data_IF_470400909855
#
_entry.id   IF_470400909855
#
_cell.length_a   1.000
_cell.length_b   1.000
_cell.length_c   1.000
_cell.angle_alpha   90.00
_cell.angle_beta   90.00
_cell.angle_gamma   90.00
#
_symmetry.space_group_name_H-M   'P 1'
#
loop_
_entity.id
_entity.type
_entity.pdbx_description
1 polymer ?
#
# COMPACT_ATOMS: atom_id res chain seq x y z
N UNK A 1 -0.53 -22.55 -5.17
CA UNK A 1 0.23 -22.17 -6.14
C UNK A 1 1.62 -21.19 -5.28
N UNK A 2 2.60 -21.08 -6.02
CA UNK A 2 3.58 -20.36 -4.81
C UNK A 2 3.59 -18.78 -4.87
N UNK A 3 2.68 -18.67 -3.80
CA UNK A 3 2.58 -17.12 -3.29
C UNK A 3 4.12 -15.79 -4.05
N UNK A 4 3.30 -15.27 -4.83
CA UNK A 4 4.32 -14.04 -5.13
C UNK A 4 4.31 -13.57 -3.92
N UNK A 5 6.07 -13.43 -3.81
CA UNK A 5 6.54 -12.41 -2.94
C UNK A 5 6.39 -10.63 -3.54
N UNK A 6 5.76 -9.75 -3.07
CA UNK A 6 6.13 -8.75 -2.93
C UNK A 6 7.68 -8.02 -3.38
N UNK A 7 8.09 -8.05 -4.19
CA UNK A 7 9.71 -7.80 -4.40
C UNK A 7 9.55 -6.36 -4.75
N UNK A 8 10.67 -5.52 -3.92
CA UNK A 8 11.40 -4.78 -4.09
C UNK A 8 12.52 -4.54 -4.31
N UNK A 9 13.05 -3.75 -5.20
CA UNK A 9 14.63 -4.01 -5.65
C UNK A 9 15.01 -2.34 -6.41
N UNK A 10 16.21 -2.64 -5.93
CA UNK A 10 16.96 -1.20 -6.48
C UNK A 10 18.55 -1.33 -6.52
N UNK A 11 19.35 -0.86 -7.37
CA UNK A 11 20.66 -1.11 -8.50
C UNK A 11 21.41 0.00 -8.19
N UNK A 12 22.53 0.30 -7.09
CA UNK A 12 23.70 0.87 -6.78
C UNK A 12 25.00 0.35 -8.31
N UNK A 13 24.72 1.18 -8.84
CA UNK A 13 26.20 1.32 -9.51
C UNK A 13 27.21 2.13 -8.67
N UNK A 14 28.59 0.80 -8.62
CA UNK A 14 29.67 0.99 -7.64
C UNK A 14 31.17 1.37 -8.54
N UNK A 15 31.17 1.14 -9.55
CA UNK A 15 32.14 1.07 -10.06
C UNK A 15 33.08 -0.26 -9.82
N UNK A 16 34.46 0.04 -9.62
CA UNK A 16 36.13 -0.62 -9.57
C UNK A 16 35.97 -1.03 -7.85
N UNK A 17 35.57 -1.72 -7.17
CA UNK A 17 35.89 -1.81 -6.04
C UNK A 17 36.92 -1.66 -5.61
N UNK A 18 38.27 -1.72 -6.40
CA UNK A 18 39.66 -2.01 -5.69
C UNK A 18 39.94 0.00 -5.82
N UNK A 19 39.08 1.08 -5.88
CA UNK A 19 38.81 2.62 -6.22
C UNK A 19 38.40 2.41 -4.59
N UNK A 20 37.45 1.28 -4.26
CA UNK A 20 36.82 2.35 -2.65
C UNK A 20 37.68 2.61 -1.14
N UNK A 21 37.84 3.65 -0.30
CA UNK A 21 38.59 3.22 0.76
C UNK A 21 38.09 2.31 1.51
N UNK A 22 39.46 1.25 2.06
CA UNK A 22 39.76 0.17 2.42
C UNK A 22 38.85 0.38 3.56
N UNK A 23 38.64 1.06 4.59
CA UNK A 23 38.67 1.72 6.10
C UNK A 23 37.59 2.20 6.22
N UNK A 24 36.59 2.21 5.35
CA UNK A 24 35.43 3.10 5.64
C UNK A 24 33.91 2.27 5.34
N UNK A 25 32.69 1.95 5.61
CA UNK A 25 31.86 2.17 5.24
C UNK A 25 31.17 2.85 3.88
N UNK A 26 30.72 1.96 2.42
CA UNK A 26 30.66 3.15 1.41
C UNK A 26 29.03 2.82 1.89
N UNK A 27 28.54 3.70 1.18
CA UNK A 27 26.80 3.39 1.50
C UNK A 27 25.98 4.09 0.54
N UNK A 28 25.08 3.08 -0.10
CA UNK A 28 24.36 3.85 -1.61
C UNK A 28 23.86 5.11 -1.27
N UNK A 29 22.92 5.70 -2.03
CA UNK A 29 21.43 6.26 -2.19
C UNK A 29 20.66 5.85 -1.36
N UNK A 30 19.92 6.29 -0.32
CA UNK A 30 18.82 5.71 0.24
C UNK A 30 17.44 5.57 -1.33
N UNK A 31 17.28 4.36 -1.32
CA UNK A 31 16.49 4.20 -1.95
C UNK A 31 14.66 3.81 -1.38
N UNK A 32 13.36 4.61 -2.21
CA UNK A 32 12.46 4.48 -1.31
C UNK A 32 11.82 3.98 -2.95
N UNK A 33 10.45 3.04 -1.98
CA UNK A 33 9.23 2.38 -2.36
C UNK A 33 8.24 3.64 -2.76
N UNK A 34 7.15 3.26 -3.29
CA UNK A 34 5.69 3.80 -3.41
C UNK A 34 5.77 4.07 -1.71
N UNK A 35 5.11 5.65 -1.79
CA UNK A 35 4.50 5.81 -0.11
C UNK A 35 3.50 4.56 0.47
N UNK A 36 2.67 4.08 -0.23
CA UNK A 36 2.15 2.86 -0.14
C UNK A 36 2.77 1.65 0.81
N UNK A 37 3.91 1.75 0.05
CA UNK A 37 4.62 0.44 0.79
C UNK A 37 5.93 0.46 2.18
N UNK A 38 6.05 2.02 2.22
CA UNK A 38 6.83 2.86 3.27
C UNK A 38 8.43 2.02 3.78
N UNK A 39 8.86 1.10 2.29
CA UNK A 39 10.58 0.96 2.50
C UNK A 39 11.27 2.18 2.13
N UNK A 40 12.27 2.35 2.66
CA UNK A 40 13.50 3.24 2.40
C UNK A 40 14.58 2.13 2.99
N UNK A 41 15.38 2.02 1.84
CA UNK A 41 16.72 1.45 2.40
C UNK A 41 18.34 1.78 1.72
N UNK A 42 18.82 1.28 2.16
CA UNK A 42 20.24 1.90 2.26
C UNK A 42 21.18 0.68 2.27
N UNK A 43 22.14 0.63 1.31
CA UNK A 43 23.18 -0.67 1.22
C UNK A 43 24.65 0.24 1.97
N UNK A 44 24.81 -0.74 2.40
CA UNK A 44 26.43 -0.45 3.36
C UNK A 44 27.21 -1.65 2.91
N UNK A 45 28.57 -1.23 2.12
CA UNK A 45 29.52 -2.61 1.94
C UNK A 45 30.88 -1.89 2.67
N UNK A 46 31.75 -3.08 3.37
CA UNK A 46 32.98 -3.07 3.80
C UNK A 46 34.03 -3.48 3.06
N UNK A 47 34.75 -3.09 2.03
CA UNK A 47 35.94 -3.63 0.96
C UNK A 47 36.43 -4.03 1.94
N UNK A 48 37.12 -3.91 3.97
CA UNK A 48 37.85 -4.87 4.35
C UNK A 48 36.73 -5.50 5.42
N UNK A 49 36.23 -6.62 5.53
CA UNK A 49 36.25 -6.99 6.98
C UNK A 49 36.61 -6.26 8.12
N UNK A 50 35.34 -6.06 9.21
CA UNK A 50 36.13 -5.13 10.53
C UNK A 50 37.07 -6.56 11.17
N UNK A 51 36.69 -8.15 11.41
CA UNK A 51 38.05 -8.72 11.49
C UNK A 51 39.21 -8.50 10.91
N UNK A 52 40.80 -8.30 11.68
CA UNK A 52 41.41 -8.47 11.24
C UNK A 52 41.93 -9.88 10.17
N UNK A 53 41.46 -10.75 11.05
CA UNK A 53 41.66 -12.56 9.81
C UNK A 53 40.61 -12.33 8.84
N UNK A 54 40.00 -11.62 8.50
CA UNK A 54 38.93 -11.82 7.49
C UNK A 54 39.47 -10.67 6.69
N UNK A 55 40.27 -9.88 5.93
CA UNK A 55 40.88 -8.72 5.52
C UNK A 55 40.85 -9.03 3.77
N UNK A 56 39.95 -10.09 3.55
CA UNK A 56 40.27 -10.73 2.51
C UNK A 56 38.65 -10.73 1.67
N UNK A 57 37.90 -10.42 2.56
CA UNK A 57 36.65 -10.70 2.29
C UNK A 57 35.96 -9.34 2.45
N UNK A 58 34.95 -9.18 1.15
CA UNK A 58 33.55 -7.65 1.55
C UNK A 58 32.58 -8.15 2.24
N UNK A 59 32.29 -7.27 3.08
CA UNK A 59 31.21 -7.14 3.57
C UNK A 59 30.14 -6.38 2.83
N UNK A 60 28.48 -6.93 3.20
CA UNK A 60 27.78 -6.26 2.20
C UNK A 60 26.44 -6.35 3.80
N UNK A 61 25.96 -5.16 4.04
CA UNK A 61 24.60 -5.08 4.61
C UNK A 61 23.73 -3.98 3.91
N UNK A 62 22.55 -4.31 4.54
CA UNK A 62 21.51 -3.77 4.24
C UNK A 62 20.79 -3.13 5.34
N UNK A 63 20.26 -1.93 5.24
CA UNK A 63 20.03 -0.83 6.56
C UNK A 63 18.28 -0.34 6.09
N UNK A 64 17.65 -0.76 6.88
CA UNK A 64 16.49 0.29 6.28
C UNK A 64 16.26 1.52 7.04
N UNK A 65 15.78 2.54 6.48
CA UNK A 65 15.55 4.11 6.95
C UNK A 65 14.71 4.65 7.19
N UNK A 66 14.23 5.86 7.39
CA UNK A 66 12.86 6.61 7.55
C UNK A 66 12.58 6.39 6.36
N UNK A 67 11.69 7.22 6.34
CA UNK A 67 10.49 7.55 5.09
C UNK A 67 11.34 8.87 4.96
N UNK A 68 11.18 9.58 3.46
CA UNK A 68 11.74 10.19 2.49
C UNK A 68 10.87 11.72 3.35
N UNK A 69 9.55 11.52 3.68
CA UNK A 69 8.33 12.48 4.05
C UNK A 69 8.19 12.39 5.50
N UNK A 70 9.07 11.16 6.27
CA UNK A 70 8.73 11.40 7.60
C UNK A 70 10.28 10.90 8.15
N UNK A 71 11.42 11.70 8.39
CA UNK A 71 12.71 11.46 8.57
C UNK A 71 12.69 11.22 10.28
N UNK A 72 11.69 11.39 10.77
CA UNK A 72 11.17 10.87 12.40
C UNK A 72 10.97 10.00 12.74
N UNK A 73 10.33 9.14 11.48
CA UNK A 73 9.14 8.27 11.57
C UNK A 73 10.03 6.71 10.95
N UNK A 74 10.46 6.21 11.87
CA UNK A 74 10.81 4.34 11.81
C UNK A 74 9.38 3.95 11.43
N UNK A 75 9.14 2.66 10.44
CA UNK A 75 8.78 1.81 9.83
C UNK A 75 9.18 0.62 10.46
N UNK A 76 8.58 -0.43 11.65
CA UNK A 76 9.32 -2.03 11.45
C UNK A 76 8.65 -2.59 10.50
N UNK A 77 10.01 -3.11 10.06
CA UNK A 77 9.73 -4.44 9.01
C UNK A 77 10.25 -5.61 9.79
N UNK A 78 9.05 -6.98 9.44
CA UNK A 78 9.40 -8.07 10.00
C UNK A 78 9.27 -8.99 8.83
N UNK A 79 10.16 -9.94 9.33
CA UNK A 79 9.88 -11.16 8.41
C UNK A 79 10.38 -10.95 6.80
N UNK A 80 11.47 -10.06 7.18
CA UNK A 80 12.13 -9.76 5.73
C UNK A 80 13.17 -10.80 5.14
N UNK A 81 13.47 -11.11 3.84
CA UNK A 81 14.34 -11.57 3.04
C UNK A 81 14.77 -10.81 1.96
N UNK A 82 16.01 -11.22 1.67
CA UNK A 82 16.76 -10.24 0.76
C UNK A 82 18.03 -11.51 -0.30
N UNK A 83 17.72 -10.73 -1.45
CA UNK A 83 18.93 -11.54 -2.08
C UNK A 83 19.66 -10.23 -2.45
N UNK A 84 21.24 -10.38 -2.60
CA UNK A 84 22.07 -9.05 -3.06
C UNK A 84 23.04 -9.94 -3.85
N UNK A 85 22.39 -8.96 -5.34
CA UNK A 85 23.58 -9.83 -7.12
C UNK A 85 24.64 -8.35 -6.91
N UNK A 86 25.29 -9.43 -7.73
CA UNK A 86 26.77 -8.50 -8.37
C UNK A 86 26.63 -8.61 -9.68
N UNK A 87 26.31 -7.51 -10.34
CA UNK A 87 26.25 -7.12 -12.03
C UNK A 87 27.75 -6.65 -12.99
N UNK A 88 28.18 -7.24 -13.61
CA UNK A 88 28.83 -6.48 -14.83
C UNK A 88 28.27 -5.27 -15.07
N UNK A 89 28.45 -3.98 -15.55
CA UNK A 89 27.41 -3.18 -15.87
C UNK A 89 27.58 -3.08 -17.04
N UNK A 90 29.01 -3.59 -17.61
CA UNK A 90 29.24 -3.71 -19.29
C UNK A 90 28.66 -5.60 -19.94
N UNK A 91 28.60 -5.94 -19.43
CA UNK A 91 28.23 -7.51 -19.96
C UNK A 91 26.42 -7.65 -19.50
N UNK A 92 25.82 -7.04 -18.58
CA UNK A 92 24.92 -7.38 -17.78
C UNK A 92 24.81 -8.49 -16.63
N UNK A 93 25.92 -8.89 -17.32
CA UNK A 93 26.05 -10.69 -16.32
C UNK A 93 25.72 -10.56 -15.00
N UNK A 94 25.44 -11.39 -14.41
CA UNK A 94 25.11 -11.33 -12.86
C UNK A 94 26.93 -12.88 -12.12
N UNK A 95 27.65 -11.75 -11.25
CA UNK A 95 29.03 -12.04 -11.08
C UNK A 95 28.62 -13.03 -10.03
N UNK A 96 27.67 -12.12 -9.28
CA UNK A 96 27.73 -13.08 -7.86
C UNK A 96 25.94 -12.55 -7.19
N UNK A 97 25.64 -13.96 -6.54
CA UNK A 97 24.57 -13.70 -6.01
C UNK A 97 24.40 -14.70 -4.48
N UNK A 98 24.11 -13.65 -3.51
CA UNK A 98 23.82 -14.72 -2.02
C UNK A 98 22.39 -14.17 -1.97
N UNK A 99 21.69 -15.03 -0.97
CA UNK A 99 20.21 -14.98 -0.28
C UNK A 99 19.94 -15.00 1.17
N UNK A 100 19.69 -14.21 1.74
CA UNK A 100 19.52 -14.30 3.13
C UNK A 100 19.17 -15.47 3.97
N UNK A 101 19.74 -16.68 4.52
CA UNK A 101 19.70 -17.83 4.88
C UNK A 101 18.01 -18.00 5.97
N UNK A 102 17.73 -17.05 5.99
CA UNK A 102 16.63 -16.92 7.38
C UNK A 102 15.69 -14.95 7.26
N UNK A 103 14.65 -15.08 7.52
CA UNK A 103 14.07 -13.62 7.84
C UNK A 103 14.92 -12.53 8.70
N UNK A 104 14.18 -11.53 8.31
CA UNK A 104 15.07 -10.66 9.17
C UNK A 104 14.17 -9.95 10.03
N UNK A 105 13.63 -9.24 11.29
CA UNK A 105 12.87 -7.98 11.37
C UNK A 105 13.82 -6.55 11.62
N UNK A 106 13.65 -5.89 10.95
CA UNK A 106 13.97 -4.24 10.96
C UNK A 106 13.34 -3.56 11.62
N UNK A 107 13.33 -3.35 13.24
CA UNK A 107 12.65 -2.62 14.16
C UNK A 107 13.41 -1.33 14.77
N UNK A 108 14.33 -1.04 14.02
CA UNK A 108 14.94 0.23 14.49
C UNK A 108 15.77 0.77 13.34
N UNK A 109 15.79 1.91 13.11
CA UNK A 109 16.79 2.43 12.00
C UNK A 109 18.77 2.40 12.36
N UNK A 110 19.15 1.81 13.23
CA UNK A 110 20.42 0.67 14.00
C UNK A 110 20.40 -0.18 13.52
N UNK A 111 19.48 -1.14 12.95
CA UNK A 111 19.48 -2.54 12.53
C UNK A 111 20.33 -2.72 11.42
N UNK A 112 20.93 -3.41 10.94
CA UNK A 112 21.32 -3.70 10.28
C UNK A 112 21.59 -5.22 10.21
N UNK A 113 21.47 -5.59 8.46
CA UNK A 113 21.02 -7.40 8.24
C UNK A 113 22.21 -7.22 7.02
N UNK A 114 22.79 -8.78 7.01
CA UNK A 114 23.48 -9.10 5.40
C UNK A 114 24.71 -9.86 5.98
N UNK A 115 25.84 -10.10 4.80
CA UNK A 115 26.37 -10.81 4.89
C UNK A 115 27.96 -9.92 5.08
N UNK A 116 28.10 -10.86 5.96
CA UNK A 116 29.72 -10.34 7.03
C UNK A 116 31.04 -11.11 5.89
N UNK A 117 31.05 -12.12 5.25
CA UNK A 117 31.42 -12.58 4.48
C UNK A 117 31.17 -12.55 3.13
N UNK A 118 30.50 -11.76 2.60
CA UNK A 118 29.94 -11.80 1.09
C UNK A 118 30.95 -12.12 -0.02
N UNK A 119 31.85 -11.58 -0.76
CA UNK A 119 32.52 -12.53 -1.12
C UNK A 119 34.10 -11.92 -1.16
N UNK A 120 34.64 -12.53 -1.56
CA UNK A 120 36.31 -12.48 -1.28
C UNK A 120 36.70 -11.24 -2.58
N UNK A 121 37.31 -10.33 -2.60
CA UNK A 121 37.75 -9.10 -3.23
C UNK A 121 38.48 -9.18 -4.58
N UNK A 122 39.02 -10.25 -4.57
CA UNK A 122 39.51 -11.35 -6.15
C UNK A 122 38.70 -11.67 -7.01
N UNK A 123 37.21 -12.40 -6.60
CA UNK A 123 36.48 -12.23 -7.04
C UNK A 123 35.80 -10.76 -7.75
N UNK A 124 35.91 -9.83 -7.34
CA UNK A 124 35.13 -8.44 -7.78
C UNK A 124 36.48 -7.61 -8.33
N UNK A 125 37.74 -7.72 -8.03
CA UNK A 125 38.78 -6.78 -8.24
C UNK A 125 39.27 -6.76 -9.76
N UNK A 126 38.37 -8.20 -10.80
CA UNK A 126 38.46 -7.86 -12.17
C UNK A 126 37.80 -7.03 -13.26
N UNK A 127 36.59 -6.53 -12.43
CA UNK A 127 35.28 -5.86 -13.11
C UNK A 127 35.83 -4.34 -12.80
N UNK A 128 35.80 -3.99 -13.85
CA UNK A 128 35.76 -2.16 -13.64
C UNK A 128 34.54 -1.52 -13.54
N UNK A 129 33.29 -1.70 -13.37
CA UNK A 129 32.36 -1.09 -13.34
C UNK A 129 31.35 -2.38 -12.91
N UNK A 130 31.11 -2.25 -11.94
CA UNK A 130 30.23 -2.96 -11.04
C UNK A 130 28.93 -2.74 -10.30
N UNK A 131 27.25 -3.17 -10.89
CA UNK A 131 26.35 -2.85 -10.10
C UNK A 131 25.80 -3.84 -9.01
N UNK A 132 25.50 -3.47 -7.83
CA UNK A 132 24.76 -4.03 -6.92
C UNK A 132 23.43 -3.74 -6.67
N UNK A 133 22.36 -5.17 -7.11
CA UNK A 133 20.99 -4.92 -7.02
C UNK A 133 20.39 -5.64 -5.99
N UNK A 134 19.63 -5.22 -4.97
CA UNK A 134 19.28 -5.69 -4.05
C UNK A 134 17.77 -6.27 -4.27
N UNK A 135 17.26 -7.18 -4.11
CA UNK A 135 15.84 -7.56 -3.95
C UNK A 135 15.17 -8.36 -2.69
N UNK A 136 14.65 -7.53 -2.13
CA UNK A 136 14.00 -7.22 -1.14
C UNK A 136 12.55 -8.46 -1.55
N UNK A 137 12.25 -9.33 -0.54
CA UNK A 137 11.14 -9.94 -0.67
C UNK A 137 10.64 -10.34 0.77
N UNK A 138 9.31 -10.55 0.89
CA UNK A 138 8.79 -10.15 1.97
C UNK A 138 7.68 -11.54 1.70
N UNK A 139 7.82 -12.52 2.78
CA UNK A 139 6.52 -13.64 2.52
C UNK A 139 5.42 -13.03 2.37
N UNK A 140 4.37 -12.65 1.88
CA UNK A 140 2.97 -12.52 2.27
C UNK A 140 2.45 -14.02 3.77
N UNK A 141 1.93 -13.64 4.27
CA UNK A 141 1.27 -14.20 5.47
C UNK A 141 0.89 -15.59 4.30
N UNK A 142 1.20 -16.65 4.89
CA UNK A 142 0.69 -17.76 3.94
C UNK A 142 -0.51 -18.04 4.15
N UNK A 143 -1.73 -17.22 4.40
CA UNK A 143 -3.03 -17.68 4.07
C UNK A 143 -3.47 -16.64 3.21
N UNK A 144 -4.25 -17.58 1.99
CA UNK A 144 -4.74 -16.94 0.68
C UNK A 144 -5.58 -15.92 1.86
N UNK A 145 -6.14 -15.25 1.07
CA UNK A 145 -6.98 -14.05 1.88
C UNK A 145 -8.27 -15.13 2.37
N UNK A 146 -8.85 -16.13 1.16
CA UNK A 146 -10.26 -16.46 1.69
C UNK A 146 -10.17 -17.34 3.34
N UNK A 147 -8.65 -17.47 3.50
CA UNK A 147 -8.21 -18.54 4.77
C UNK A 147 -8.46 -17.98 5.75
N UNK A 148 -7.65 -16.83 5.73
CA UNK A 148 -7.61 -15.85 6.23
C UNK A 148 -8.73 -15.05 7.06
N UNK A 149 -9.55 -14.86 5.82
CA UNK A 149 -10.68 -14.37 6.65
C UNK A 149 -11.37 -15.11 7.17
N UNK A 150 -11.25 -16.65 6.89
CA UNK A 150 -12.43 -17.65 7.91
C UNK A 150 -11.47 -17.85 9.02
N UNK A 151 -10.28 -17.85 8.98
CA UNK A 151 -9.61 -17.29 10.32
C UNK A 151 -9.68 -16.50 11.17
N UNK A 152 -9.71 -15.25 10.80
CA UNK A 152 -9.91 -13.99 11.60
C UNK A 152 -11.57 -14.11 12.09
N UNK A 153 -12.53 -14.84 11.53
CA UNK A 153 -13.46 -14.83 12.11
C UNK A 153 -14.14 -16.05 12.69
N UNK A 154 -13.62 -17.03 12.60
CA UNK A 154 -13.20 -18.07 13.48
C UNK A 154 -12.94 -18.42 14.73
N UNK A 155 -11.61 -17.98 14.52
CA UNK A 155 -10.28 -18.15 16.15
C UNK A 155 -11.22 -17.15 17.55
N UNK A 156 -12.31 -16.20 17.14
CA UNK A 156 -12.43 -15.30 17.84
C UNK A 156 -14.05 -15.64 18.45
N UNK A 157 -14.92 -16.06 19.68
CA UNK A 157 -15.96 -16.09 19.42
C UNK A 157 -16.92 -14.53 18.69
N UNK A 158 -17.27 -15.23 17.42
CA UNK A 158 -18.29 -14.22 17.25
C UNK A 158 -19.43 -13.66 17.67
N UNK A 159 -19.20 -11.95 18.12
CA UNK A 159 -20.39 -11.37 19.06
C UNK A 159 -20.97 -10.56 18.83
N UNK A 160 -20.77 -10.51 17.54
CA UNK A 160 -21.47 -9.39 16.41
C UNK A 160 -21.77 -10.00 15.21
N UNK A 161 -23.07 -9.86 14.53
CA UNK A 161 -23.14 -10.11 13.32
C UNK A 161 -23.73 -9.00 12.42
N UNK A 162 -23.21 -8.61 11.17
CA UNK A 162 -23.45 -8.04 10.14
C UNK A 162 -24.61 -8.87 9.17
N UNK A 163 -25.61 -8.31 9.45
CA UNK A 163 -26.56 -8.45 8.02
C UNK A 163 -26.26 -7.12 6.55
N UNK A 164 -25.64 -7.79 5.40
CA UNK A 164 -25.38 -7.24 4.26
C UNK A 164 -26.18 -8.01 3.02
N UNK A 165 -27.38 -7.55 2.66
CA UNK A 165 -28.08 -7.78 1.91
C UNK A 165 -28.74 -9.64 1.86
N UNK A 166 -29.17 -9.52 3.16
CA UNK A 166 -29.20 -10.97 3.40
C UNK A 166 -28.40 -11.94 4.08
N UNK A 167 -27.08 -11.76 3.58
CA UNK A 167 -25.88 -12.54 4.36
C UNK A 167 -25.22 -12.24 5.16
N UNK A 168 -24.96 -12.99 6.37
CA UNK A 168 -25.00 -13.02 8.03
C UNK A 168 -23.35 -12.97 7.95
N UNK A 169 -22.56 -11.43 8.31
CA UNK A 169 -21.30 -12.09 8.42
C UNK A 169 -21.09 -11.84 9.85
N UNK A 170 -20.19 -12.73 10.33
CA UNK A 170 -19.60 -12.77 11.58
C UNK A 170 -18.42 -11.80 11.72
N UNK A 171 -18.23 -11.10 12.81
CA UNK A 171 -17.08 -10.23 13.43
C UNK A 171 -17.07 -10.06 15.06
N UNK A 172 -15.95 -9.48 15.41
CA UNK A 172 -15.68 -9.46 17.08
C UNK A 172 -15.55 -8.22 17.33
N UNK A 173 -16.89 -7.75 18.38
CA UNK A 173 -16.90 -6.10 18.94
C UNK A 173 -15.41 -5.51 19.81
N UNK A 174 -15.05 -6.14 19.87
CA UNK A 174 -13.54 -5.66 20.74
C UNK A 174 -12.21 -5.47 19.66
N UNK A 175 -12.75 -5.93 18.64
CA UNK A 175 -11.67 -6.16 17.33
C UNK A 175 -11.87 -4.31 16.59
N UNK A 176 -12.94 -4.45 16.21
CA UNK A 176 -13.57 -3.01 15.52
C UNK A 176 -13.74 -1.82 16.34
N UNK A 177 -13.57 -2.45 18.23
CA UNK A 177 -14.46 -0.72 19.08
C UNK A 177 -12.69 -0.58 18.68
N UNK A 178 -11.52 -1.40 18.97
CA UNK A 178 -10.37 -1.12 19.24
C UNK A 178 -9.87 0.17 17.79
N UNK A 179 -10.38 -0.32 16.79
CA UNK A 179 -9.75 0.20 15.65
C UNK A 179 -10.60 1.03 14.51
N UNK A 180 -11.80 1.61 15.22
CA UNK A 180 -12.81 2.49 14.97
C UNK A 180 -13.88 3.26 16.12
N UNK A 181 -14.12 4.21 16.58
CA UNK A 181 -14.55 5.36 17.55
C UNK A 181 -15.94 4.95 17.14
N UNK A 182 -16.46 4.99 16.09
CA UNK A 182 -17.95 5.02 15.27
C UNK A 182 -18.05 3.48 16.40
N UNK A 183 -17.34 2.18 15.92
CA UNK A 183 -17.72 1.09 15.95
C UNK A 183 -17.43 0.40 17.67
N UNK A 184 -16.63 1.39 18.32
CA UNK A 184 -16.56 1.60 19.72
C UNK A 184 -17.95 2.22 20.17
N UNK A 185 -18.16 3.01 20.10
CA UNK A 185 -19.95 4.17 20.25
C UNK A 185 -20.69 3.22 19.99
N UNK A 186 -20.84 2.67 19.28
CA UNK A 186 -22.10 1.92 18.42
C UNK A 186 -21.88 0.46 19.70
N UNK A 187 -20.94 -0.15 20.35
CA UNK A 187 -21.23 -1.35 20.88
C UNK A 187 -20.97 -0.80 22.33
N UNK A 188 -20.87 0.72 23.21
CA UNK A 188 -20.53 1.19 24.00
C UNK A 188 -22.25 2.05 24.79
N UNK A 189 -23.03 2.15 23.63
CA UNK A 189 -23.44 3.18 23.72
C UNK A 189 -25.18 2.78 24.60
N UNK A 190 -25.39 2.01 25.18
CA UNK A 190 -26.21 1.14 25.42
C UNK A 190 -27.89 1.33 25.25
N UNK A 191 -27.62 0.68 23.44
CA UNK A 191 -28.63 0.70 22.87
C UNK A 191 -28.82 -0.96 22.62
N UNK A 192 -29.47 -1.11 21.30
CA UNK A 192 -30.10 -2.92 21.02
C UNK A 192 -28.39 -3.23 20.91
N UNK A 193 -27.63 -2.73 20.45
CA UNK A 193 -26.09 -3.63 19.61
C UNK A 193 -25.21 -3.73 20.80
N UNK A 194 -25.24 -3.19 22.01
CA UNK A 194 -24.62 -3.10 23.27
C UNK A 194 -25.09 -4.50 24.34
N UNK A 195 -26.36 -4.88 23.91
CA UNK A 195 -26.66 -5.79 24.80
C UNK A 195 -26.43 -7.23 24.31
N UNK A 196 -26.11 -8.16 25.40
CA UNK A 196 -25.59 -9.48 25.66
C UNK A 196 -27.04 -10.50 25.28
N UNK A 197 -27.09 -10.26 23.65
CA UNK A 197 -27.83 -11.18 23.13
C UNK A 197 -27.68 -12.61 22.84
N UNK A 198 -27.85 -13.97 23.32
CA UNK A 198 -27.58 -15.31 23.63
C UNK A 198 -27.60 -15.81 21.69
N UNK A 199 -28.33 -14.72 20.94
CA UNK A 199 -28.43 -15.29 19.10
C UNK A 199 -27.50 -14.25 18.74
N UNK A 200 -26.80 -13.33 19.01
CA UNK A 200 -26.15 -12.63 19.00
C UNK A 200 -26.56 -11.41 18.10
N UNK A 201 -26.44 -10.21 18.13
CA UNK A 201 -27.24 -8.89 17.62
C UNK A 201 -26.62 -8.47 16.35
N UNK A 202 -27.81 -8.55 15.48
CA UNK A 202 -27.66 -8.48 14.26
C UNK A 202 -27.62 -6.93 13.91
N UNK A 203 -26.35 -6.26 13.41
CA UNK A 203 -26.47 -5.10 12.56
C UNK A 203 -26.49 -4.98 11.12
N UNK A 204 -27.93 -4.25 10.65
CA UNK A 204 -28.40 -4.04 9.17
C UNK A 204 -27.21 -3.29 8.23
N UNK A 205 -26.68 -3.48 7.39
CA UNK A 205 -25.34 -2.73 6.32
C UNK A 205 -26.06 -2.92 5.05
N UNK A 206 -27.25 -1.64 5.10
CA UNK A 206 -27.61 -1.40 3.39
C UNK A 206 -26.89 -0.66 2.54
N UNK A 207 -27.15 -1.23 1.12
CA UNK A 207 -26.53 -0.33 -0.15
C UNK A 207 -25.04 -0.67 0.04
N UNK A 208 -24.32 -1.95 0.11
CA UNK A 208 -23.09 -2.03 0.24
C UNK A 208 -23.26 -3.76 -0.37
N UNK A 209 -22.04 -4.32 -1.14
CA UNK A 209 -21.93 -6.11 -1.63
C UNK A 209 -21.63 -6.67 -0.14
N UNK A 210 -21.53 -7.85 -0.25
CA UNK A 210 -20.93 -8.53 0.52
C UNK A 210 -19.39 -8.90 0.52
N UNK A 211 -18.90 -8.91 -0.79
CA UNK A 211 -17.02 -8.80 -1.02
C UNK A 211 -16.47 -7.15 -0.42
N UNK A 212 -17.49 -6.18 -0.81
CA UNK A 212 -17.18 -4.76 -0.18
C UNK A 212 -17.02 -4.99 1.54
N UNK A 213 -18.15 -5.30 1.91
CA UNK A 213 -18.16 -5.43 3.65
C UNK A 213 -17.22 -6.31 3.79
N UNK A 214 -16.69 -7.66 4.07
CA UNK A 214 -15.18 -8.21 3.91
C UNK A 214 -14.14 -7.70 3.93
N UNK A 215 -14.23 -6.73 2.68
CA UNK A 215 -12.96 -5.90 1.99
C UNK A 215 -12.29 -5.03 3.57
N UNK A 216 -14.05 -4.02 3.77
CA UNK A 216 -13.93 -3.17 5.00
C UNK A 216 -13.30 -3.88 5.95
N UNK A 217 -14.04 -5.05 6.55
CA UNK A 217 -13.61 -5.88 8.44
C UNK A 217 -12.27 -6.26 8.03
N UNK A 218 -11.63 -6.63 6.58
CA UNK A 218 -9.95 -7.21 6.44
C UNK A 218 -9.36 -6.22 6.44
N UNK A 219 -9.39 -4.67 6.12
CA UNK A 219 -9.01 -3.31 6.92
C UNK A 219 -8.90 -3.14 8.11
N UNK A 220 -10.10 -3.12 8.46
CA UNK A 220 -10.25 -2.95 10.46
C UNK A 220 -9.29 -4.30 10.99
N UNK A 221 -9.14 -5.37 10.82
CA UNK A 221 -8.75 -6.26 11.17
C UNK A 221 -7.26 -6.45 11.01
N UNK A 222 -6.63 -6.12 10.06
CA UNK A 222 -5.42 -5.95 9.69
C UNK A 222 -4.41 -4.71 9.61
N UNK A 223 -5.11 -3.28 9.06
CA UNK A 223 -4.96 -2.16 8.62
C UNK A 223 -4.54 -2.33 7.17
N UNK A 224 -4.70 -3.01 6.52
CA UNK A 224 -4.49 -3.46 5.27
C UNK A 224 -5.43 -2.58 3.96
N UNK A 225 -5.15 -2.28 2.96
CA UNK A 225 -6.36 -2.69 1.61
C UNK A 225 -6.15 -3.59 0.49
N UNK A 226 -6.84 -4.31 0.62
CA UNK A 226 -6.60 -5.54 -0.52
C UNK A 226 -8.09 -5.72 -1.04
N UNK A 227 -8.33 -5.01 -2.48
CA UNK A 227 -9.56 -5.46 -2.93
C UNK A 227 -9.57 -6.51 -3.96
N UNK A 228 -8.64 -7.08 -4.61
CA UNK A 228 -8.01 -7.84 -5.28
C UNK A 228 -8.56 -9.47 -4.57
N UNK A 229 -8.24 -9.53 -3.58
CA UNK A 229 -8.69 -10.76 -2.89
C UNK A 229 -10.56 -10.71 -2.54
N UNK A 230 -11.01 -9.72 -2.82
CA UNK A 230 -12.57 -9.77 -2.91
C UNK A 230 -13.05 -9.49 -4.21
N UNK A 231 -13.21 -10.43 -5.04
CA UNK A 231 -13.47 -10.42 -6.20
C UNK A 231 -15.45 -9.88 -5.62
N UNK A 232 -15.47 -8.69 -6.61
CA UNK A 232 -16.76 -8.20 -6.69
C UNK A 232 -16.76 -6.86 -5.89
N UNK A 233 -15.88 -6.88 -5.06
CA UNK A 233 -15.45 -5.98 -4.27
C UNK A 233 -15.38 -4.87 -5.27
N UNK A 234 -15.77 -3.57 -5.39
CA UNK A 234 -15.95 -2.12 -5.79
C UNK A 234 -14.96 -1.04 -5.01
N UNK A 235 -13.98 -0.19 -5.26
CA UNK A 235 -13.41 0.65 -4.63
C UNK A 235 -14.52 1.54 -4.02
N UNK A 236 -15.28 2.33 -4.92
CA UNK A 236 -16.29 3.13 -4.74
C UNK A 236 -17.88 2.16 -3.56
N UNK A 237 -17.66 0.95 -3.07
CA UNK A 237 -18.64 0.60 -1.84
C UNK A 237 -17.95 0.44 -0.92
N UNK A 238 -16.44 0.39 -1.13
CA UNK A 238 -15.83 0.13 0.38
C UNK A 238 -15.08 1.28 1.17
N UNK A 239 -15.47 2.43 -0.38
CA UNK A 239 -15.69 4.24 0.27
C UNK A 239 -16.92 4.49 0.64
N UNK A 240 -17.68 4.16 0.41
CA UNK A 240 -19.44 4.51 0.84
C UNK A 240 -19.07 3.78 2.29
N UNK A 241 -18.44 2.54 2.54
CA UNK A 241 -18.57 1.73 3.84
C UNK A 241 -18.06 2.71 4.85
N UNK A 242 -16.37 3.09 4.10
CA UNK A 242 -15.34 3.98 5.50
C UNK A 242 -16.11 4.72 5.54
N UNK A 243 -16.52 5.45 4.73
CA UNK A 243 -17.62 6.81 5.17
C UNK A 243 -18.52 6.83 6.19
N UNK A 244 -19.03 6.04 5.57
CA UNK A 244 -20.48 5.07 6.37
C UNK A 244 -19.76 5.02 8.41
N UNK A 245 -19.41 4.44 8.27
CA UNK A 245 -18.31 4.21 9.17
C UNK A 245 -17.23 4.48 9.67
N UNK A 246 -17.12 5.95 9.28
CA UNK A 246 -15.86 6.79 9.40
C UNK A 246 -14.40 6.80 9.84
N UNK A 247 -14.07 5.73 9.09
CA UNK A 247 -12.99 4.71 8.76
C UNK A 247 -11.65 5.89 8.20
N UNK A 248 -11.49 7.21 8.82
CA UNK A 248 -10.71 7.78 8.47
C UNK A 248 -9.67 7.61 7.27
N UNK A 249 -8.41 7.04 7.86
CA UNK A 249 -7.86 6.27 7.29
C UNK A 249 -7.92 4.84 6.20
N UNK A 250 -9.10 4.55 6.04
CA UNK A 250 -9.55 3.86 4.53
C UNK A 250 -10.10 4.89 3.68
N UNK A 251 -11.02 5.64 4.03
CA UNK A 251 -11.34 6.93 3.30
C UNK A 251 -9.85 7.46 2.60
N UNK A 252 -9.61 7.89 3.37
CA UNK A 252 -8.05 8.60 2.32
C UNK A 252 -7.42 7.60 1.69
N UNK A 253 -7.12 6.66 2.00
CA UNK A 253 -6.22 5.36 1.30
C UNK A 253 -7.18 5.47 -0.39
N UNK A 254 -8.84 5.23 0.04
CA UNK A 254 -9.55 4.52 -1.41
C UNK A 254 -9.37 6.01 -1.85
N UNK A 255 -9.48 7.41 -1.82
CA UNK A 255 -9.20 8.73 -2.36
C UNK A 255 -8.17 8.59 -3.37
N UNK A 256 -7.06 8.26 -2.97
CA UNK A 256 -5.87 8.06 -3.36
C UNK A 256 -5.75 7.15 -4.38
N UNK A 257 -6.59 5.82 -4.58
CA UNK A 257 -7.06 4.77 -5.40
C UNK A 257 -7.53 5.54 -6.22
N UNK A 258 -8.55 5.89 -5.88
CA UNK A 258 -9.84 6.97 -7.15
C UNK A 258 -9.36 7.65 -7.87
N UNK A 259 -8.65 8.70 -7.53
CA UNK A 259 -7.37 9.66 -7.90
C UNK A 259 -6.43 9.45 -9.00
N UNK A 260 -5.82 8.09 -8.89
CA UNK A 260 -4.64 7.50 -9.37
C UNK A 260 -5.13 6.78 -10.45
N UNK A 261 -6.27 6.14 -10.48
CA UNK A 261 -6.93 5.99 -12.00
C UNK A 261 -8.10 6.29 -12.43
N UNK A 262 -8.17 7.91 -12.29
CA UNK A 262 -8.82 8.75 -13.02
C UNK A 262 -7.50 8.87 -14.50
N UNK A 263 -9.18 8.96 -15.69
CA UNK A 263 -8.67 9.66 -17.06
C UNK A 263 -9.55 10.56 -17.16
N UNK A 264 -9.09 11.21 -18.63
CA UNK A 264 -9.97 11.84 -19.02
C UNK A 264 -11.05 11.21 -19.45
N UNK A 265 -11.45 10.15 -20.12
CA UNK A 265 -12.07 9.24 -20.51
C UNK A 265 -13.31 9.00 -19.16
N UNK A 266 -12.89 8.51 -17.90
CA UNK A 266 -13.16 8.22 -16.48
C UNK A 266 -13.77 9.18 -15.68
N UNK A 267 -13.26 10.41 -15.80
CA UNK A 267 -13.41 11.50 -14.41
C UNK A 267 -14.64 12.18 -14.50
N UNK A 268 -15.47 12.48 -15.60
CA UNK A 268 -16.44 13.20 -15.26
C UNK A 268 -17.67 12.19 -15.36
N UNK A 269 -17.74 11.25 -15.54
CA UNK A 269 -18.70 10.30 -15.20
C UNK A 269 -18.21 9.67 -13.51
N UNK A 270 -17.07 9.44 -13.33
CA UNK A 270 -17.01 9.58 -12.08
C UNK A 270 -17.36 10.56 -10.54
N UNK A 271 -17.30 11.56 -11.11
CA UNK A 271 -18.12 13.07 -10.49
C UNK A 271 -19.28 12.84 -10.65
N UNK A 272 -20.15 12.55 -11.23
CA UNK A 272 -21.12 12.60 -11.69
C UNK A 272 -22.10 11.39 -10.96
N UNK A 273 -21.87 10.27 -10.52
CA UNK A 273 -22.16 9.25 -10.48
C UNK A 273 -22.08 8.70 -8.92
N UNK A 274 -20.21 9.16 -8.52
CA UNK A 274 -20.29 9.20 -7.19
C UNK A 274 -19.36 10.08 -6.16
N UNK A 275 -18.72 11.12 -6.91
CA UNK A 275 -17.50 11.71 -6.41
C UNK A 275 -18.48 12.94 -5.47
N UNK A 276 -19.52 13.05 -6.67
CA UNK A 276 -20.26 14.31 -5.75
C UNK A 276 -21.10 14.40 -4.86
N UNK A 277 -21.73 12.57 -4.11
CA UNK A 277 -22.12 12.46 -3.08
C UNK A 277 -21.22 12.59 -1.62
N UNK A 278 -19.71 12.66 -1.97
CA UNK A 278 -18.51 12.97 -1.13
C UNK A 278 -18.29 14.06 -0.83
N UNK A 279 -18.11 15.18 0.00
CA UNK A 279 -17.24 16.61 -0.31
C UNK A 279 -16.11 16.90 -0.28
N UNK A 280 -15.37 15.38 0.17
CA UNK A 280 -14.01 15.77 0.37
C UNK A 280 -13.33 15.16 -1.26
N UNK A 281 -14.25 13.84 -1.47
CA UNK A 281 -13.78 13.31 -2.54
C UNK A 281 -13.86 14.31 -4.04
N UNK A 282 -15.74 14.67 -3.99
CA UNK A 282 -15.46 15.54 -4.81
C UNK A 282 -14.77 16.74 -5.21
N UNK A 283 -13.81 17.34 -4.29
CA UNK A 283 -13.15 18.14 -4.29
C UNK A 283 -11.92 18.23 -5.20
N UNK A 284 -11.48 16.95 -5.17
CA UNK A 284 -10.01 16.40 -5.89
C UNK A 284 -10.67 16.04 -7.20
N UNK A 285 -12.08 14.90 -7.37
CA UNK A 285 -12.36 14.64 -8.61
C UNK A 285 -12.47 15.90 -9.15
N UNK A 286 -13.05 16.90 -8.72
CA UNK A 286 -13.32 18.51 -9.41
C UNK A 286 -12.02 18.56 -10.32
N UNK A 287 -11.00 19.10 -9.14
CA UNK A 287 -9.81 19.89 -9.05
C UNK A 287 -8.94 18.93 -10.99
N UNK A 288 -9.24 17.99 -10.57
CA UNK A 288 -8.46 16.93 -11.63
C UNK A 288 -9.21 17.26 -12.76
N UNK A 289 -10.92 17.44 -12.96
CA UNK A 289 -11.54 17.51 -14.24
C UNK A 289 -11.36 18.85 -14.59
N UNK A 290 -11.41 19.82 -14.17
CA UNK A 290 -11.55 21.28 -14.34
C UNK A 290 -9.85 21.38 -14.82
N UNK A 291 -8.51 21.25 -14.49
CA UNK A 291 -7.32 20.91 -14.99
C UNK A 291 -7.42 20.38 -16.37
N UNK A 292 -8.31 19.26 -16.16
CA UNK A 292 -8.09 18.23 -17.71
C UNK A 292 -9.33 18.14 -18.55
N UNK A 293 -9.76 19.92 -18.47
CA UNK A 293 -11.09 19.28 -18.72
C UNK A 293 -11.52 19.49 -20.83
N UNK A 294 -10.57 19.81 -20.84
CA UNK A 294 -10.26 19.88 -22.50
C UNK A 294 -10.26 18.87 -23.05
N UNK A 295 -9.37 18.32 -22.37
CA UNK A 295 -9.03 16.57 -22.94
C UNK A 295 -10.79 15.78 -23.17
N UNK A 296 -10.88 16.01 -21.25
CA UNK A 296 -12.54 15.49 -21.11
C UNK A 296 -13.71 15.84 -21.96
N UNK A 297 -13.72 17.17 -22.63
CA UNK A 297 -14.44 17.72 -23.22
C UNK A 297 -14.94 17.31 -24.95
N UNK A 298 -13.45 16.17 -25.23
CA UNK A 298 -13.47 15.39 -26.69
C UNK A 298 -13.51 14.00 -26.67
N UNK A 299 -13.65 13.70 -24.89
CA UNK A 299 -14.34 11.90 -25.16
C UNK A 299 -15.53 11.38 -25.68
N UNK A 300 -15.71 10.12 -26.25
CA UNK A 300 -16.79 9.74 -26.66
C UNK A 300 -18.44 10.16 -25.24
N UNK A 301 -17.51 9.91 -24.03
CA UNK A 301 -18.14 9.41 -22.54
C UNK A 301 -18.75 10.42 -22.29
N UNK A 302 -18.12 11.63 -22.52
CA UNK A 302 -18.33 13.38 -21.89
C UNK A 302 -19.65 13.91 -22.87
N UNK A 303 -19.33 13.53 -24.22
CA UNK A 303 -20.78 13.47 -25.59
C UNK A 303 -21.64 12.81 -25.26
N UNK A 304 -21.91 11.74 -24.77
CA UNK A 304 -22.97 10.61 -24.06
C UNK A 304 -23.54 10.87 -22.74
N UNK A 305 -22.39 10.93 -21.79
CA UNK A 305 -23.31 12.10 -20.78
C UNK A 305 -23.72 13.74 -20.83
N UNK A 306 -23.11 14.44 -21.86
CA UNK A 306 -24.23 15.58 -22.06
C UNK A 306 -25.30 15.07 -23.36
N UNK A 307 -25.63 14.22 -23.76
CA UNK A 307 -26.48 13.74 -24.42
C UNK A 307 -27.75 12.99 -23.06
N UNK A 308 -27.47 12.66 -22.54
CA UNK A 308 -28.26 11.93 -21.35
C UNK A 308 -28.18 12.93 -20.16
N UNK A 309 -28.05 14.43 -20.27
CA UNK A 309 -27.92 14.87 -19.07
C UNK A 309 -29.44 14.70 -18.04
N UNK A 310 -30.28 15.19 -18.56
CA UNK A 310 -31.35 15.65 -18.28
C UNK A 310 -32.10 13.88 -17.20
N UNK A 311 -31.20 13.19 -17.65
CA UNK A 311 -31.44 11.53 -16.99
C UNK A 311 -30.64 11.68 -15.13
N UNK A 312 -29.51 12.51 -15.48
CA UNK A 312 -28.02 12.74 -14.57
C UNK A 312 -29.70 13.86 -13.12
N UNK A 313 -29.23 13.72 -12.50
CA UNK A 313 -30.47 14.11 -11.08
C UNK A 313 -29.07 15.45 -10.89
N UNK A 314 -28.00 15.66 -10.39
CA UNK A 314 -27.08 16.34 -9.90
C UNK A 314 -26.23 17.39 -11.20
N UNK A 315 -26.54 16.87 -12.51
CA UNK A 315 -26.11 17.23 -13.74
C UNK A 315 -25.82 18.85 -13.63
N UNK A 316 -27.05 19.56 -13.25
CA UNK A 316 -26.82 20.98 -13.43
C UNK A 316 -26.44 21.67 -12.40
N UNK A 317 -25.81 21.25 -11.31
CA UNK A 317 -25.34 21.81 -10.33
C UNK A 317 -23.58 21.14 -10.72
N UNK A 318 -23.45 19.96 -10.35
CA UNK A 318 -22.24 19.94 -10.86
C UNK A 318 -20.87 20.80 -12.48
N UNK A 319 -22.27 20.98 -13.34
CA UNK A 319 -21.67 21.60 -14.51
C UNK A 319 -21.83 23.22 -14.41
N UNK A 320 -22.72 23.51 -13.44
CA UNK A 320 -22.40 25.15 -13.29
C UNK A 320 -21.25 25.32 -12.05
N UNK A 321 -20.84 24.31 -11.35
CA UNK A 321 -19.78 24.56 -10.51
C UNK A 321 -18.58 24.21 -11.36
N UNK A 322 -18.35 23.63 -12.49
CA UNK A 322 -17.25 23.43 -13.36
C UNK A 322 -16.95 24.91 -14.31
N UNK A 323 -18.04 24.93 -14.83
CA UNK A 323 -17.95 26.28 -15.52
C UNK A 323 -17.99 27.79 -14.74
N UNK A 324 -18.14 27.38 -13.18
CA UNK A 324 -17.23 28.63 -12.35
C UNK A 324 -16.49 28.39 -11.89
N UNK A 325 -15.78 26.87 -11.97
CA UNK A 325 -14.20 27.26 -11.77
C UNK A 325 -13.18 27.57 -12.83
N UNK A 326 -13.67 27.11 -14.24
CA UNK A 326 -13.22 27.36 -15.08
C UNK A 326 -13.03 28.83 -15.81
N UNK A 327 -13.72 29.63 -15.51
CA UNK A 327 -13.88 30.78 -15.72
C UNK A 327 -12.87 31.23 -14.15
N UNK A 328 -12.37 31.38 -13.17
CA UNK A 328 -11.61 31.72 -12.18
C UNK A 328 -10.23 31.31 -12.93
N UNK A 329 -9.70 30.15 -12.99
CA UNK A 329 -8.73 29.64 -13.70
C UNK A 329 -8.50 30.48 -14.84
N UNK A 330 -8.84 31.01 -16.16
CA UNK A 330 -8.85 31.79 -17.10
C UNK A 330 -8.34 33.04 -16.86
N UNK A 331 -8.54 33.91 -15.65
CA UNK A 331 -8.30 35.09 -15.11
C UNK A 331 -6.87 35.49 -14.11
#
# INVERSE_FOLDING_TARGET
MPTEARTFSFTWKIGKIAELERKKPHKSPTEYTSEKDGWSATLRIYSLAKSRKRQEFMSVYLSAEPDKNNPNGFRERKNVEFTVLFRSVATNEIVLVKHTPKTHDFLSTTEVFGFENFCRLNAVDEYDDLAIEVRISRPMPELHPYEFVDFLFTLRPVDVRFNVNGQLIGANKEILASRSDYFRSMFTCGLKESQEDPEGVVVHVPNTSEPAFKAMLWFLYTGLLNLESFPGANERDVFHLADMYQLDKLTELLKWEIIWDLTPETAFRCLLEFAHAYPSLKKLVLDYVVGNFDAIRRTDEFAGLMEDHDDIEYFGEVMTEIMRLLNLASN
#
